data_IF_710141157672
#
_entry.id   IF_710141157672
#
_cell.length_a   1.000
_cell.length_b   1.000
_cell.length_c   1.000
_cell.angle_alpha   90.00
_cell.angle_beta   90.00
_cell.angle_gamma   90.00
#
_symmetry.space_group_name_H-M   'P 1'
#
loop_
_entity.id
_entity.type
_entity.pdbx_description
1 polymer ?
#
# COMPACT_ATOMS: atom_id res chain seq x y z
N UNK A 1 -10.10 3.19 -12.01
CA UNK A 1 -8.87 2.37 -11.29
C UNK A 1 -9.15 1.23 -11.76
N UNK A 2 -8.00 1.06 -12.19
CA UNK A 2 -7.57 -0.64 -12.67
C UNK A 2 -6.49 -1.12 -11.70
N UNK A 3 -5.76 -0.40 -11.61
CA UNK A 3 -4.21 -0.90 -11.45
C UNK A 3 -3.99 -0.10 -9.57
N UNK A 4 -3.84 -1.20 -8.65
CA UNK A 4 -3.66 -0.33 -7.30
C UNK A 4 -1.84 -0.84 -6.85
N UNK A 5 -1.23 0.12 -6.59
CA UNK A 5 0.04 0.07 -5.78
C UNK A 5 -0.10 -0.37 -4.67
N UNK A 6 0.08 -0.71 -3.44
CA UNK A 6 0.42 -1.16 -1.87
C UNK A 6 1.37 -1.07 -1.35
N UNK A 7 1.88 -0.22 -0.54
CA UNK A 7 3.39 -0.02 0.04
C UNK A 7 3.08 -0.12 1.52
N UNK A 8 3.60 -0.78 2.28
CA UNK A 8 3.79 -1.22 3.70
C UNK A 8 5.04 -1.17 4.10
N UNK A 9 5.34 -1.25 5.71
CA UNK A 9 6.11 -1.71 6.23
C UNK A 9 5.77 -3.03 7.81
N UNK A 10 6.89 -3.72 7.48
CA UNK A 10 7.02 -4.88 8.68
C UNK A 10 6.76 -4.92 9.71
N UNK A 11 6.68 -3.73 10.37
CA UNK A 11 6.72 -3.14 12.14
C UNK A 11 4.68 -2.92 12.61
N UNK A 12 4.09 -3.36 11.46
CA UNK A 12 2.69 -2.86 12.44
C UNK A 12 2.45 -4.52 12.11
N UNK A 13 1.54 -4.43 13.48
CA UNK A 13 0.92 -5.69 13.97
C UNK A 13 -0.58 -5.87 12.64
N UNK A 14 0.01 -7.36 12.44
CA UNK A 14 -1.18 -8.04 11.72
C UNK A 14 -1.42 -7.56 10.48
N UNK A 15 -0.20 -6.95 9.69
CA UNK A 15 0.02 -6.09 8.35
C UNK A 15 -0.39 -7.51 7.42
N UNK A 16 0.62 -8.47 7.46
CA UNK A 16 0.52 -9.60 6.48
C UNK A 16 -1.07 -10.00 6.58
N UNK A 17 -1.85 -10.73 7.35
CA UNK A 17 -2.87 -10.84 7.64
C UNK A 17 -3.90 -9.67 7.03
N UNK A 18 -3.58 -8.46 7.02
CA UNK A 18 -4.42 -7.46 6.06
C UNK A 18 -4.14 -7.43 5.28
N UNK A 19 -3.13 -7.05 4.74
CA UNK A 19 -2.49 -7.11 3.57
C UNK A 19 -2.94 -8.75 2.61
N UNK A 20 -2.83 -9.26 3.02
CA UNK A 20 -3.23 -10.68 2.02
C UNK A 20 -4.54 -10.29 1.89
N UNK A 21 -5.51 -10.30 3.01
CA UNK A 21 -6.95 -9.94 2.60
C UNK A 21 -7.78 -8.60 1.71
N UNK A 22 -6.97 -7.57 1.85
CA UNK A 22 -6.80 -7.10 1.08
C UNK A 22 -6.46 -7.19 -0.58
N UNK A 23 -5.57 -7.58 -0.53
CA UNK A 23 -4.87 -7.86 -1.74
C UNK A 23 -6.01 -9.08 -2.85
N UNK A 24 -6.85 -10.08 -2.03
CA UNK A 24 -7.50 -11.24 -1.81
C UNK A 24 -8.93 -9.89 -2.99
N UNK A 25 -9.19 -9.19 -1.51
CA UNK A 25 -10.38 -8.42 -2.26
C UNK A 25 -10.28 -7.30 -3.57
N UNK A 26 -9.16 -6.93 -3.23
CA UNK A 26 -9.07 -6.19 -4.48
C UNK A 26 -8.92 -7.00 -6.03
N UNK A 27 -8.45 -7.77 -6.06
CA UNK A 27 -8.09 -8.99 -7.09
C UNK A 27 -9.70 -10.11 -7.41
N UNK A 28 -10.42 -9.86 -6.54
CA UNK A 28 -11.75 -10.48 -6.73
C UNK A 28 -12.58 -9.34 -7.16
N UNK A 29 -12.58 -8.51 -7.61
CA UNK A 29 -13.23 -7.33 -7.71
C UNK A 29 -12.33 -6.95 -9.00
N UNK A 30 -11.39 -7.76 -9.97
CA UNK A 30 -10.62 -7.96 -10.98
C UNK A 30 -9.76 -6.51 -10.98
N UNK A 31 -8.89 -5.88 -9.56
CA UNK A 31 -8.16 -4.72 -9.76
C UNK A 31 -6.78 -5.29 -9.74
N UNK A 32 -5.56 -5.04 -10.53
CA UNK A 32 -4.62 -5.02 -10.67
C UNK A 32 -3.82 -4.79 -9.32
N UNK A 33 -2.98 -5.75 -8.58
CA UNK A 33 -2.49 -4.98 -7.68
C UNK A 33 -0.62 -5.25 -7.67
N UNK A 34 0.48 -3.80 -7.81
CA UNK A 34 1.30 -3.54 -7.64
C UNK A 34 1.85 -4.32 -6.19
N UNK A 35 2.83 -4.79 -6.43
CA UNK A 35 3.65 -4.90 -4.94
C UNK A 35 5.47 -4.37 -4.73
N UNK A 36 5.80 -3.90 -4.08
CA UNK A 36 7.04 -4.01 -4.10
C UNK A 36 7.75 -5.16 -3.52
N UNK A 37 9.33 -5.94 -3.37
CA UNK A 37 9.87 -6.81 -3.20
C UNK A 37 9.18 -7.08 -1.94
N UNK A 38 9.38 -6.19 -1.02
CA UNK A 38 9.53 -6.41 0.76
C UNK A 38 7.91 -6.59 0.89
N UNK A 39 6.97 -5.77 0.03
CA UNK A 39 5.61 -5.95 0.70
C UNK A 39 5.12 -7.40 0.28
N UNK A 40 5.28 -7.69 -0.90
CA UNK A 40 5.08 -8.75 -1.73
C UNK A 40 5.78 -10.62 -0.82
N UNK A 41 6.65 -10.21 -0.21
CA UNK A 41 7.44 -11.66 0.58
C UNK A 41 6.73 -11.10 2.22
N UNK A 42 5.97 -10.54 2.33
CA UNK A 42 4.87 -10.34 3.63
C UNK A 42 3.31 -11.19 3.52
N UNK A 43 3.33 -11.73 2.03
CA UNK A 43 2.31 -12.52 1.92
C UNK A 43 2.95 -13.58 0.79
N UNK A 44 3.82 -14.05 1.34
CA UNK A 44 4.60 -15.01 0.20
C UNK A 44 4.84 -15.32 -1.29
N UNK A 45 4.48 -13.54 -1.94
CA UNK A 45 4.32 -13.60 -3.27
C UNK A 45 5.59 -12.51 -3.75
N UNK A 46 5.75 -13.09 -4.91
CA UNK A 46 7.24 -12.88 -5.32
C UNK A 46 6.96 -11.57 -6.44
N UNK A 47 8.08 -10.55 -6.96
CA UNK A 47 7.88 -9.51 -7.78
C UNK A 47 8.96 -8.99 -7.94
N UNK A 48 9.56 -8.10 -8.95
CA UNK A 48 10.46 -8.00 -9.29
C UNK A 48 10.59 -6.31 -9.44
N UNK A 49 9.37 -5.78 -8.93
CA UNK A 49 8.57 -4.61 -8.61
C UNK A 49 9.79 -3.69 -7.90
N UNK A 50 10.11 -3.10 -8.00
CA UNK A 50 11.09 -1.74 -7.04
C UNK A 50 10.14 -0.97 -6.15
N UNK A 51 10.27 -0.13 -5.40
CA UNK A 51 9.46 0.73 -4.62
C UNK A 51 9.17 1.44 -5.67
N UNK A 52 10.22 2.32 -6.23
CA UNK A 52 10.67 3.43 -7.11
C UNK A 52 9.37 3.23 -8.19
N UNK A 53 9.39 2.10 -8.75
CA UNK A 53 7.87 1.60 -10.03
C UNK A 53 6.81 1.71 -9.29
N UNK A 54 6.45 1.78 -8.37
CA UNK A 54 5.12 1.57 -7.74
C UNK A 54 4.26 2.89 -8.22
N UNK A 55 4.80 3.58 -7.58
CA UNK A 55 3.59 4.82 -8.72
C UNK A 55 3.90 5.28 -10.38
N UNK A 56 4.64 4.53 -10.59
CA UNK A 56 4.77 4.36 -12.61
C UNK A 56 3.81 3.31 -13.41
N UNK A 57 3.51 2.86 -11.91
CA UNK A 57 2.79 1.58 -12.48
C UNK A 57 1.58 1.19 -12.27
N UNK A 58 0.80 2.36 -11.24
CA UNK A 58 -0.32 1.78 -11.01
C UNK A 58 -0.92 3.59 -10.67
N UNK A 59 -2.70 3.65 -10.90
CA UNK A 59 -3.27 4.61 -10.86
C UNK A 59 -3.37 5.62 -9.83
N UNK A 60 -3.20 4.32 -8.46
CA UNK A 60 -3.19 5.20 -6.95
C UNK A 60 -2.26 4.53 -6.60
N UNK A 61 -1.55 4.63 -5.27
CA UNK A 61 -1.24 4.39 -4.22
C UNK A 61 -1.57 4.31 -2.65
N UNK A 62 -2.13 3.12 -2.35
CA UNK A 62 -2.84 2.61 -1.20
C UNK A 62 -1.32 2.50 0.28
N UNK A 63 -1.47 2.92 1.13
CA UNK A 63 -0.40 2.93 1.75
C UNK A 63 -0.86 2.66 3.72
N UNK A 64 -0.45 1.56 3.62
CA UNK A 64 -0.78 0.65 5.15
C UNK A 64 0.26 0.90 6.03
N UNK A 65 0.35 2.16 6.82
CA UNK A 65 1.05 2.65 7.94
C UNK A 65 0.57 3.81 8.37
N UNK A 66 1.50 4.52 8.86
CA UNK A 66 1.38 5.77 9.90
C UNK A 66 2.22 6.73 8.94
N UNK A 67 2.16 8.43 9.66
CA UNK A 67 2.80 9.24 9.04
C UNK A 67 4.52 8.95 8.11
N UNK A 68 5.00 8.35 8.94
CA UNK A 68 6.17 8.15 8.67
C UNK A 68 6.06 6.83 7.10
N UNK A 69 5.26 6.43 7.31
CA UNK A 69 5.22 5.30 6.06
C UNK A 69 4.43 6.06 4.99
N UNK A 70 3.49 7.19 4.91
CA UNK A 70 3.10 8.09 4.23
C UNK A 70 3.84 8.94 3.74
N UNK A 71 4.79 9.38 4.42
CA UNK A 71 5.84 10.68 3.88
C UNK A 71 6.93 10.28 2.86
N UNK A 72 6.84 8.75 3.53
CA UNK A 72 8.30 7.81 2.73
C UNK A 72 6.92 7.18 1.29
N UNK A 73 6.18 7.18 1.50
CA UNK A 73 5.00 7.54 0.24
C UNK A 73 4.82 8.77 -0.85
N UNK A 74 5.20 9.64 -0.15
CA UNK A 74 4.57 10.87 -0.70
C UNK A 74 5.56 11.28 -1.76
N UNK A 75 7.02 11.32 -1.09
CA UNK A 75 8.51 11.01 -1.81
C UNK A 75 8.46 10.18 -3.34
N UNK A 76 7.86 9.55 -3.54
CA UNK A 76 7.64 8.47 -4.17
C UNK A 76 6.92 8.42 -5.02
N UNK A 77 5.90 9.33 -5.19
CA UNK A 77 4.50 9.81 -6.02
C UNK A 77 4.95 10.92 -6.79
N UNK A 78 5.59 11.81 -5.98
CA UNK A 78 5.87 13.47 -6.27
C UNK A 78 6.11 13.77 -7.50
N UNK A 79 7.04 12.77 -8.59
CA UNK A 79 7.36 13.08 -10.04
C UNK A 79 5.83 12.76 -11.15
N UNK A 80 4.56 12.04 -10.41
CA UNK A 80 3.73 11.01 -11.28
C UNK A 80 2.63 11.68 -10.64
N UNK A 81 2.23 12.91 -10.12
CA UNK A 81 1.14 12.93 -9.73
C UNK A 81 -0.46 11.78 -9.18
N UNK A 82 0.33 10.67 -8.89
CA UNK A 82 -0.33 9.62 -8.46
C UNK A 82 -1.16 9.68 -6.77
N UNK A 83 -2.72 9.70 -7.00
CA UNK A 83 -3.41 10.05 -5.87
C UNK A 83 -2.38 8.41 -4.91
N UNK A 84 -2.74 9.20 -3.25
CA UNK A 84 -2.41 8.57 -2.47
C UNK A 84 -3.39 8.07 -1.66
N UNK A 85 -3.95 7.04 -1.08
CA UNK A 85 -5.00 6.63 -0.38
C UNK A 85 -4.07 6.15 1.14
N UNK A 86 -4.22 7.19 2.46
CA UNK A 86 -3.49 6.15 3.75
C UNK A 86 -4.21 5.78 4.51
N UNK A 87 -3.88 4.60 5.01
CA UNK A 87 -4.46 3.41 5.77
C UNK A 87 -3.87 3.54 7.27
N UNK A 88 -4.07 3.78 8.00
CA UNK A 88 -4.30 4.26 9.51
C UNK A 88 -4.07 2.24 10.30
N UNK A 89 -2.20 1.63 10.51
CA UNK A 89 -3.23 0.61 10.85
C UNK A 89 -2.22 0.59 12.51
N UNK A 90 -2.93 1.87 13.18
CA UNK A 90 -2.94 1.70 14.35
C UNK A 90 -2.38 3.37 15.51
N UNK A 91 -2.70 3.57 15.83
CA UNK A 91 -2.23 4.90 17.02
C UNK A 91 -3.07 6.10 16.28
N UNK A 92 -2.63 6.69 17.16
CA UNK A 92 -3.40 8.80 16.19
C UNK A 92 -2.28 8.94 15.22
N UNK A 93 -2.31 9.11 13.74
CA UNK A 93 -1.97 9.19 13.18
C UNK A 93 -2.44 10.59 12.34
N UNK A 94 -1.65 11.85 12.08
CA UNK A 94 -2.23 12.81 11.96
C UNK A 94 -2.49 13.06 10.11
N UNK A 95 -1.80 11.99 9.39
CA UNK A 95 -1.97 12.22 7.79
C UNK A 95 -2.62 10.52 6.88
N UNK A 96 -3.03 10.19 8.38
CA UNK A 96 -3.77 8.85 7.77
C UNK A 96 -5.05 8.84 7.92
N UNK A 97 -5.72 8.72 6.93
CA UNK A 97 -7.27 9.09 6.99
C UNK A 97 -8.71 8.31 7.35
N UNK A 98 -7.83 7.03 6.89
CA UNK A 98 -8.73 5.87 7.11
C UNK A 98 -8.43 4.66 8.02
N UNK A 99 -9.13 4.13 9.39
CA UNK A 99 -8.70 3.27 9.86
C UNK A 99 -9.05 1.68 9.79
N UNK A 100 -7.91 0.36 10.14
CA UNK A 100 -8.32 -0.91 9.44
C UNK A 100 -10.06 -1.09 9.53
N UNK A 101 -10.40 -0.57 10.52
CA UNK A 101 -11.92 -0.78 10.43
C UNK A 101 -12.60 -0.47 9.88
N UNK A 102 -12.60 0.47 9.01
CA UNK A 102 -13.06 1.08 7.89
C UNK A 102 -13.14 0.53 6.77
N UNK A 103 -11.69 -0.31 6.55
CA UNK A 103 -11.75 -1.14 5.10
C UNK A 103 -12.66 -2.47 5.10
#
# INVERSE_FOLDING_TARGET
>A
MKTIGILTKPKFPDVKHILKELVAWLRERQKEVVLDGKTAALIGERTNHQITQLAALSDMVLVLGGDGTMLNAARLVEERNVPILGVNMGGLGFLTEVSVEHL
#
